data_IF_845893789344
#
_entry.id   IF_845893789344
#
_cell.length_a   1.000
_cell.length_b   1.000
_cell.length_c   1.000
_cell.angle_alpha   90.00
_cell.angle_beta   90.00
_cell.angle_gamma   90.00
#
_symmetry.space_group_name_H-M   'P 1'
#
loop_
_entity.id
_entity.type
_entity.pdbx_description
1 polymer ?
#
# COMPACT_ATOMS: atom_id res chain seq x y z
N UNK A 1 -16.55 33.81 0.64
CA UNK A 1 -16.03 31.95 0.59
C UNK A 1 -15.08 31.69 0.72
N UNK A 2 -14.18 31.29 1.99
CA UNK A 2 -13.04 30.65 1.68
C UNK A 2 -12.66 29.31 0.84
N UNK A 3 -12.40 29.64 0.15
CA UNK A 3 -11.29 28.28 -0.89
C UNK A 3 -10.65 28.02 -0.17
N UNK A 4 -10.31 26.36 0.35
CA UNK A 4 -9.20 26.06 0.76
C UNK A 4 -8.32 25.00 -0.37
N UNK A 5 -7.21 25.38 -0.51
CA UNK A 5 -6.56 24.53 -1.46
C UNK A 5 -5.46 23.51 -0.74
N UNK A 6 -5.88 22.55 -0.82
CA UNK A 6 -5.15 21.27 -0.06
C UNK A 6 -3.71 21.49 -0.78
N UNK A 7 -2.44 21.64 -0.11
CA UNK A 7 -1.11 21.56 -0.08
C UNK A 7 -0.90 19.54 -0.39
N UNK A 8 -0.23 19.43 -1.14
CA UNK A 8 0.43 18.24 -1.46
C UNK A 8 0.91 17.44 0.25
N UNK A 9 1.77 18.40 0.68
CA UNK A 9 2.56 18.15 1.91
C UNK A 9 2.18 17.58 2.81
N UNK A 10 0.65 18.12 3.00
CA UNK A 10 -0.11 17.69 4.02
C UNK A 10 -0.73 16.27 4.41
N UNK A 11 -0.22 15.05 3.17
CA UNK A 11 -0.87 13.67 3.36
C UNK A 11 -1.07 12.87 4.54
N UNK A 12 0.29 12.52 4.97
CA UNK A 12 0.45 11.62 5.88
C UNK A 12 -0.79 10.76 6.83
N UNK A 13 -1.36 12.07 7.36
CA UNK A 13 -2.35 11.61 8.79
C UNK A 13 -3.37 11.04 8.39
N UNK A 14 -4.35 11.00 7.42
CA UNK A 14 -5.72 10.52 7.54
C UNK A 14 -5.60 9.17 7.08
N UNK A 15 -4.50 8.45 7.48
CA UNK A 15 -3.91 7.01 7.62
C UNK A 15 -4.46 6.10 8.97
N UNK A 16 -4.61 6.55 10.39
CA UNK A 16 -4.45 5.86 11.13
C UNK A 16 -5.95 5.59 12.25
N UNK A 17 -7.23 5.72 11.80
CA UNK A 17 -8.69 5.76 11.97
C UNK A 17 -8.93 4.83 11.66
N UNK A 18 -9.38 3.48 11.87
CA UNK A 18 -10.51 2.01 12.10
C UNK A 18 -11.79 2.96 10.64
N UNK A 19 -11.81 1.77 9.82
CA UNK A 19 -12.95 1.44 9.09
C UNK A 19 -14.10 1.92 9.74
N UNK A 20 -14.80 3.00 9.11
CA UNK A 20 -16.15 3.26 9.28
C UNK A 20 -16.33 4.30 7.86
N UNK A 21 -16.92 4.02 6.48
CA UNK A 21 -17.12 4.95 5.48
C UNK A 21 -16.44 6.28 5.33
N UNK A 22 -15.54 6.57 4.89
CA UNK A 22 -14.91 7.72 5.14
C UNK A 22 -15.76 8.64 4.30
N UNK A 23 -16.66 8.96 4.71
CA UNK A 23 -17.40 10.41 3.71
C UNK A 23 -16.63 11.67 4.25
N UNK A 24 -15.30 12.06 3.22
CA UNK A 24 -14.65 13.23 3.44
C UNK A 24 -15.18 14.04 3.04
N UNK A 25 -15.72 14.93 3.55
CA UNK A 25 -15.94 16.25 3.68
C UNK A 25 -14.89 17.11 4.74
N UNK A 26 -14.03 17.09 3.55
CA UNK A 26 -12.27 17.36 4.05
C UNK A 26 -12.54 19.23 4.17
N UNK A 27 -12.75 19.61 5.19
CA UNK A 27 -11.78 20.83 5.53
C UNK A 27 -10.52 20.69 6.28
N UNK A 28 -9.58 20.57 5.29
CA UNK A 28 -8.38 20.52 6.09
C UNK A 28 -7.74 21.52 5.85
N UNK A 29 -7.60 21.96 6.79
CA UNK A 29 -6.68 23.26 7.39
C UNK A 29 -5.54 22.52 7.43
N UNK A 30 -4.52 22.81 6.89
CA UNK A 30 -2.66 22.68 7.06
C UNK A 30 -2.50 23.77 8.17
N UNK A 31 -1.86 24.25 8.81
CA UNK A 31 -0.88 25.42 9.24
C UNK A 31 0.28 24.87 9.23
N UNK A 32 0.89 24.81 8.18
CA UNK A 32 2.41 24.60 7.80
C UNK A 32 3.43 26.03 8.31
N UNK A 33 4.18 25.38 9.21
CA UNK A 33 5.50 26.14 9.23
C UNK A 33 6.93 25.78 8.56
N UNK A 34 7.47 26.63 8.11
CA UNK A 34 8.72 26.43 7.04
C UNK A 34 10.09 26.88 7.99
N UNK A 35 10.90 26.03 8.05
CA UNK A 35 12.15 26.94 8.90
C UNK A 35 13.60 27.33 7.52
N UNK A 36 13.97 28.11 7.94
CA UNK A 36 15.15 28.67 6.67
C UNK A 36 16.15 27.61 6.05
N UNK A 37 16.38 26.27 6.87
CA UNK A 37 17.30 24.75 6.62
C UNK A 37 15.89 23.90 5.49
N UNK A 38 15.00 24.60 4.60
CA UNK A 38 14.12 24.12 4.08
C UNK A 38 13.07 23.12 4.82
N UNK A 39 13.10 22.75 6.14
CA UNK A 39 12.44 21.81 6.73
C UNK A 39 11.03 22.25 6.82
N UNK A 40 9.75 21.59 6.80
CA UNK A 40 8.64 21.71 6.98
C UNK A 40 7.73 21.25 8.32
N UNK A 41 6.99 21.94 9.01
CA UNK A 41 5.99 21.54 10.28
C UNK A 41 4.66 21.60 9.81
N UNK A 42 3.86 20.29 9.84
CA UNK A 42 2.48 21.06 9.04
C UNK A 42 1.60 20.43 10.63
N UNK A 43 0.86 21.27 11.02
CA UNK A 43 -0.58 21.19 11.77
C UNK A 43 -1.94 20.65 11.38
N UNK A 44 -2.34 19.38 10.72
CA UNK A 44 -3.33 18.91 10.11
C UNK A 44 -4.45 18.68 10.99
N UNK A 45 -5.75 19.30 10.64
CA UNK A 45 -6.87 18.51 11.40
C UNK A 45 -7.97 18.58 9.97
N UNK A 46 -9.04 17.76 9.98
CA UNK A 46 -9.46 17.36 9.31
C UNK A 46 -11.36 17.21 10.20
N UNK A 47 -12.14 17.62 9.46
CA UNK A 47 -13.59 17.57 10.45
C UNK A 47 -14.50 16.56 9.30
N UNK A 48 -14.79 15.65 9.67
CA UNK A 48 -15.93 14.24 8.79
C UNK A 48 -17.40 14.40 9.32
N UNK A 49 -17.86 14.23 8.25
CA UNK A 49 -19.52 13.99 8.74
C UNK A 49 -19.86 13.12 9.79
N UNK A 50 -18.76 11.89 9.80
CA UNK A 50 -19.36 10.62 10.81
C UNK A 50 -19.48 11.63 12.03
N UNK A 51 -19.06 12.91 12.28
CA UNK A 51 -18.50 13.59 13.61
C UNK A 51 -17.08 13.23 14.42
N UNK A 52 -16.38 12.17 13.60
CA UNK A 52 -14.81 12.35 14.36
C UNK A 52 -14.11 13.56 13.52
N UNK A 53 -13.30 13.64 14.03
CA UNK A 53 -11.94 14.68 13.84
C UNK A 53 -11.12 14.09 13.84
N UNK A 54 -10.00 14.34 12.87
CA UNK A 54 -8.37 13.97 12.76
C UNK A 54 -7.55 15.11 13.23
N UNK A 55 -6.59 14.80 13.82
CA UNK A 55 -5.47 15.90 13.95
C UNK A 55 -4.17 14.63 14.21
N UNK A 56 -3.11 15.59 13.78
CA UNK A 56 -1.80 15.62 13.75
C UNK A 56 -1.31 16.07 13.38
N UNK A 57 0.10 16.03 13.68
CA UNK A 57 1.38 16.55 13.20
C UNK A 57 2.21 16.03 11.96
N UNK A 58 3.06 16.63 11.11
CA UNK A 58 3.88 15.65 10.29
C UNK A 58 4.78 16.98 10.32
N UNK A 59 6.43 16.05 10.18
CA UNK A 59 7.75 17.19 9.84
C UNK A 59 8.51 16.50 8.68
N UNK A 60 8.43 16.98 7.66
CA UNK A 60 8.80 17.11 6.23
C UNK A 60 7.83 15.97 5.66
N UNK A 61 6.57 15.47 5.46
CA UNK A 61 5.58 14.96 5.33
C UNK A 61 5.54 13.62 5.80
N UNK A 62 6.76 13.70 7.04
CA UNK A 62 6.82 12.49 8.03
C UNK A 62 5.64 12.40 9.10
N UNK A 63 4.93 11.41 9.79
CA UNK A 63 4.10 12.05 10.87
C UNK A 63 4.75 11.81 12.14
N UNK A 64 4.41 12.72 13.22
CA UNK A 64 4.95 12.80 14.26
C UNK A 64 4.02 12.44 15.24
N UNK A 65 2.70 12.76 15.20
CA UNK A 65 1.93 12.51 15.48
C UNK A 65 0.52 12.81 15.69
N UNK A 66 -0.88 11.29 16.17
CA UNK A 66 -1.78 12.06 16.02
C UNK A 66 -2.97 11.88 17.33
N UNK A 67 -3.96 12.31 17.55
CA UNK A 67 -4.43 12.04 18.43
C UNK A 67 -5.55 10.96 18.33
N UNK A 68 -5.39 10.27 19.66
CA UNK A 68 -6.30 9.43 20.03
C UNK A 68 -7.82 9.79 20.46
N UNK A 69 -8.71 10.29 20.18
CA UNK A 69 -9.88 11.20 20.95
C UNK A 69 -10.74 10.06 22.03
N UNK A 70 -10.20 8.20 21.51
CA UNK A 70 -10.73 7.15 22.49
C UNK A 70 -9.65 6.63 23.55
N UNK A 71 -8.50 7.70 23.45
CA UNK A 71 -7.33 7.01 24.35
C UNK A 71 -7.30 8.19 25.20
N UNK A 72 -7.69 8.91 25.04
CA UNK A 72 -7.96 10.34 25.93
C UNK A 72 -6.50 11.03 25.51
N UNK A 73 -5.52 11.10 24.75
CA UNK A 73 -3.82 10.89 24.11
C UNK A 73 -3.50 11.31 23.34
N UNK A 74 -2.21 11.94 22.92
CA UNK A 74 -1.47 11.78 21.71
C UNK A 74 -0.60 10.87 21.25
N UNK A 75 -0.91 10.10 20.55
CA UNK A 75 0.15 8.53 20.06
C UNK A 75 1.38 9.48 19.43
N UNK A 76 2.66 9.67 19.84
CA UNK A 76 3.43 9.99 19.14
C UNK A 76 4.02 8.91 18.19
N UNK A 77 4.96 9.16 17.13
CA UNK A 77 5.92 8.23 16.95
C UNK A 77 7.20 7.84 17.25
N UNK A 78 7.25 6.71 17.12
CA UNK A 78 8.14 5.61 18.22
C UNK A 78 10.06 6.48 17.85
N UNK A 79 9.82 7.00 16.88
CA UNK A 79 11.66 7.98 16.34
C UNK A 79 11.41 9.24 17.36
N UNK A 80 10.34 9.73 17.49
CA UNK A 80 10.04 11.40 18.11
C UNK A 80 10.66 11.02 19.41
N UNK A 81 11.66 12.05 19.94
CA UNK A 81 12.00 11.94 21.14
C UNK A 81 10.87 12.39 21.84
N UNK A 82 10.78 12.09 23.72
CA UNK A 82 10.10 12.79 24.11
C UNK A 82 10.34 13.84 24.73
N UNK A 83 11.27 14.44 24.70
CA UNK A 83 11.85 15.88 24.88
C UNK A 83 10.61 16.77 23.59
N UNK A 84 10.27 16.44 23.04
CA UNK A 84 9.40 17.22 22.05
C UNK A 84 8.00 16.85 22.40
N UNK A 85 7.99 16.34 23.44
CA UNK A 85 6.50 15.72 23.64
C UNK A 85 5.81 17.31 24.26
N UNK A 86 5.21 17.80 23.82
CA UNK A 86 4.43 19.14 24.66
C UNK A 86 3.25 18.23 25.41
N UNK A 87 3.28 18.79 26.76
CA UNK A 87 2.68 18.20 27.98
C UNK A 87 0.91 18.59 27.80
N UNK A 88 0.72 19.79 26.94
CA UNK A 88 -0.55 20.32 26.77
C UNK A 88 -1.04 20.19 25.61
N UNK A 89 -0.70 19.52 24.71
CA UNK A 89 -0.82 20.10 23.16
C UNK A 89 -1.87 18.97 23.08
N UNK A 90 -2.63 17.95 23.89
CA UNK A 90 -4.02 17.49 23.52
C UNK A 90 -4.85 18.26 24.31
N UNK A 91 -4.73 19.24 24.89
CA UNK A 91 -5.81 20.28 25.12
C UNK A 91 -6.06 20.86 23.76
N UNK A 92 -5.00 20.88 23.07
CA UNK A 92 -4.96 21.93 21.61
C UNK A 92 -6.11 20.89 20.58
N UNK A 93 -6.04 19.64 20.90
CA UNK A 93 -6.81 19.00 19.85
C UNK A 93 -7.95 18.92 20.42
N UNK A 94 -8.64 18.57 21.40
CA UNK A 94 -9.96 19.21 22.30
C UNK A 94 -10.71 19.99 21.40
N UNK A 95 -9.83 21.51 21.80
CA UNK A 95 -10.35 22.40 21.24
C UNK A 95 -10.61 22.49 19.53
N UNK A 96 -9.40 22.38 19.00
CA UNK A 96 -9.72 21.40 17.03
C UNK A 96 -11.65 20.84 17.29
N UNK A 97 -11.69 19.71 17.55
CA UNK A 97 -12.45 18.76 18.08
C UNK A 97 -13.75 19.77 18.41
N UNK A 98 -13.77 20.40 19.14
CA UNK A 98 -14.96 21.21 19.77
C UNK A 98 -15.26 22.04 18.71
N UNK A 99 -14.07 22.55 17.82
CA UNK A 99 -14.52 23.72 16.48
C UNK A 99 -15.25 22.87 15.42
N UNK A 100 -14.13 21.83 15.03
CA UNK A 100 -15.39 20.63 13.94
C UNK A 100 -16.60 20.35 14.20
N UNK A 101 -16.77 20.09 15.76
CA UNK A 101 -18.39 20.03 16.23
C UNK A 101 -19.53 21.09 15.89
N UNK A 102 -19.12 22.42 15.81
CA UNK A 102 -19.56 23.48 16.41
C UNK A 102 -20.10 24.30 15.06
N UNK A 103 -18.66 23.88 13.93
CA UNK A 103 -18.50 24.76 12.72
C UNK A 103 -18.45 24.09 11.47
N UNK A 104 -18.50 22.72 11.42
CA UNK A 104 -18.94 21.84 10.51
C UNK A 104 -20.01 22.59 9.19
N UNK A 105 -20.99 22.25 10.06
CA UNK A 105 -22.18 23.07 9.39
C UNK A 105 -22.35 24.38 8.11
N UNK A 106 -21.21 24.87 9.07
CA UNK A 106 -20.53 26.42 7.85
C UNK A 106 -19.74 26.21 6.73
N UNK A 107 -19.12 25.15 6.77
CA UNK A 107 -18.11 24.71 5.97
C UNK A 107 -19.11 23.36 5.48
N UNK A 108 -19.73 24.06 4.32
CA UNK A 108 -20.28 23.20 3.23
C UNK A 108 -19.44 23.00 1.80
N UNK A 109 -19.20 21.79 1.56
CA UNK A 109 -18.15 21.45 0.48
C UNK A 109 -18.17 22.19 -0.93
N UNK A 110 -17.73 23.27 -1.68
CA UNK A 110 -18.34 24.06 -2.72
C UNK A 110 -18.43 22.88 -4.10
N UNK A 111 -19.44 23.10 -4.37
CA UNK A 111 -20.31 22.30 -5.57
C UNK A 111 -19.26 22.65 -6.95
N UNK A 112 -18.97 23.66 -7.07
CA UNK A 112 -18.40 23.74 -7.70
C UNK A 112 -16.86 22.56 -7.99
N UNK A 113 -16.33 22.46 -6.72
CA UNK A 113 -15.04 21.62 -6.39
C UNK A 113 -15.35 20.41 -6.52
N UNK A 114 -16.58 20.31 -6.49
CA UNK A 114 -16.99 18.32 -6.92
C UNK A 114 -16.15 18.31 -7.96
N UNK A 115 -15.14 17.36 -8.01
CA UNK A 115 -14.23 16.92 -8.74
C UNK A 115 -14.87 15.62 -9.74
N UNK A 116 -14.90 15.70 -10.73
CA UNK A 116 -15.03 14.35 -11.61
C UNK A 116 -15.09 13.02 -10.84
N UNK A 117 -15.61 12.37 -10.32
CA UNK A 117 -16.01 10.86 -9.35
C UNK A 117 -15.00 10.09 -10.40
N UNK A 118 -13.90 9.36 -9.93
CA UNK A 118 -13.11 8.77 -10.56
C UNK A 118 -12.97 6.96 -9.90
N UNK A 119 -13.54 6.08 -10.15
CA UNK A 119 -12.98 5.06 -9.84
C UNK A 119 -11.44 4.09 -9.21
N UNK A 120 -11.13 3.11 -8.39
CA UNK A 120 -9.94 3.30 -8.02
C UNK A 120 -9.40 2.01 -9.02
N UNK A 121 -8.20 2.05 -9.24
CA UNK A 121 -7.63 0.93 -10.16
C UNK A 121 -6.11 0.72 -8.63
N UNK A 122 -6.27 -0.51 -8.59
CA UNK A 122 -5.19 -1.30 -7.45
C UNK A 122 -4.61 -2.91 -7.79
N UNK A 123 -3.38 -2.59 -7.04
CA UNK A 123 -2.39 -3.81 -7.49
C UNK A 123 -1.95 -4.20 -6.02
N UNK A 124 -1.60 -5.46 -5.95
CA UNK A 124 -1.20 -6.38 -5.03
C UNK A 124 0.12 -6.71 -5.20
N UNK A 125 0.83 -6.58 -4.24
CA UNK A 125 2.95 -7.06 -4.52
C UNK A 125 3.27 -7.07 -2.77
N UNK A 126 4.43 -8.03 -3.04
CA UNK A 126 5.12 -8.00 -1.38
C UNK A 126 5.67 -6.85 -1.37
N UNK A 127 5.70 -7.05 0.14
CA UNK A 127 7.20 -5.71 0.26
C UNK A 127 8.37 -5.81 0.16
N UNK A 128 8.99 -7.39 0.27
CA UNK A 128 9.66 -7.76 0.10
C UNK A 128 10.08 -8.98 -0.83
N UNK A 129 11.32 -9.75 -0.91
CA UNK A 129 11.10 -10.58 -1.89
C UNK A 129 10.56 -12.22 -0.79
N UNK A 130 10.30 -12.88 -1.96
CA UNK A 130 8.94 -13.92 -1.31
C UNK A 130 9.58 -15.26 -0.74
N UNK A 131 10.12 -15.25 0.30
CA UNK A 131 10.94 -16.32 0.75
C UNK A 131 10.11 -17.37 1.69
N UNK A 132 9.87 -18.81 1.61
CA UNK A 132 9.10 -19.46 2.25
C UNK A 132 9.17 -19.87 3.76
N UNK A 133 8.61 -19.09 4.23
CA UNK A 133 8.49 -19.39 6.07
C UNK A 133 9.51 -18.25 6.98
N UNK A 134 9.29 -17.12 5.93
CA UNK A 134 10.18 -15.61 6.50
C UNK A 134 9.05 -14.74 6.26
N UNK A 135 8.64 -14.06 7.40
CA UNK A 135 7.68 -12.70 7.58
C UNK A 135 7.72 -12.09 6.34
N UNK A 136 6.91 -11.28 6.01
CA UNK A 136 6.71 -10.90 4.71
C UNK A 136 5.42 -9.81 4.88
N UNK A 137 5.08 -8.74 4.56
CA UNK A 137 3.76 -7.97 4.21
C UNK A 137 3.50 -7.48 2.82
N UNK A 138 2.40 -8.07 2.38
CA UNK A 138 1.26 -7.79 1.17
C UNK A 138 0.89 -6.06 0.77
N UNK A 139 1.29 -5.56 0.30
CA UNK A 139 0.78 -4.28 0.02
C UNK A 139 -0.38 -4.36 -1.42
N UNK A 140 -1.79 -3.76 -0.93
CA UNK A 140 -2.61 -3.81 -1.69
C UNK A 140 -2.40 -1.97 -1.84
N UNK A 141 -2.26 -1.67 -3.04
CA UNK A 141 -1.93 -0.02 -3.59
C UNK A 141 -2.83 0.46 -4.27
N UNK A 142 -4.17 1.09 -3.94
CA UNK A 142 -5.38 1.28 -4.28
C UNK A 142 -5.05 2.85 -4.76
N UNK A 143 -5.19 3.70 -6.20
CA UNK A 143 -4.95 5.02 -6.69
C UNK A 143 -6.22 5.50 -7.74
N UNK A 144 -5.52 6.78 -7.44
CA UNK A 144 -6.86 7.47 -8.70
C UNK A 144 -8.06 7.58 -8.75
N UNK A 145 -8.79 7.51 -7.23
CA UNK A 145 -10.04 7.82 -7.15
C UNK A 145 -10.61 8.82 -6.69
N UNK A 146 -12.07 8.54 -6.39
CA UNK A 146 -12.51 10.10 -5.85
C UNK A 146 -14.13 9.56 -6.01
N UNK A 147 -14.49 9.36 -4.94
CA UNK A 147 -14.09 10.32 -3.41
C UNK A 147 -13.45 9.33 -2.80
N UNK A 148 -12.80 9.72 -1.74
CA UNK A 148 -11.64 9.08 -0.67
C UNK A 148 -12.64 8.04 -0.18
N UNK A 149 -13.90 7.70 -0.50
CA UNK A 149 -14.45 7.06 0.68
C UNK A 149 -14.24 4.98 0.10
N UNK A 150 -13.86 4.47 0.86
CA UNK A 150 -13.57 3.13 0.39
C UNK A 150 -13.79 1.76 1.19
N UNK A 151 -13.75 0.64 1.13
CA UNK A 151 -13.69 -0.48 1.95
C UNK A 151 -12.68 -1.67 1.40
N UNK A 152 -11.94 -1.94 2.24
CA UNK A 152 -10.93 -2.89 1.87
C UNK A 152 -11.15 -4.06 2.63
N UNK A 153 -10.86 -5.37 2.29
CA UNK A 153 -10.67 -6.51 2.55
C UNK A 153 -9.88 -7.46 2.01
N UNK A 154 -9.27 -8.24 3.24
CA UNK A 154 -8.25 -9.12 2.56
C UNK A 154 -9.08 -10.65 2.72
N UNK A 155 -8.46 -11.50 2.27
CA UNK A 155 -8.67 -12.81 2.51
C UNK A 155 -7.30 -13.80 2.20
N UNK A 156 -7.41 -15.00 2.89
CA UNK A 156 -6.35 -16.14 2.64
C UNK A 156 -7.20 -17.09 2.24
N UNK A 157 -6.82 -18.24 1.10
CA UNK A 157 -7.49 -19.55 0.60
C UNK A 157 -9.01 -18.85 0.58
N UNK A 158 -9.66 -18.27 0.40
CA UNK A 158 -10.98 -17.61 0.50
C UNK A 158 -11.93 -17.29 1.69
N UNK A 159 -10.72 -17.57 2.94
CA UNK A 159 -11.39 -17.49 4.33
C UNK A 159 -10.84 -15.29 4.46
N UNK A 160 -12.02 -14.69 5.10
CA UNK A 160 -11.37 -13.81 5.30
C UNK A 160 -11.02 -13.27 6.32
N UNK A 161 -9.73 -12.77 6.39
CA UNK A 161 -8.94 -12.82 7.59
C UNK A 161 -9.08 -11.41 8.06
N UNK A 162 -9.21 -11.22 9.47
CA UNK A 162 -8.97 -10.22 10.26
C UNK A 162 -7.85 -10.28 10.63
N UNK A 163 -7.68 -8.69 9.74
CA UNK A 163 -6.39 -7.63 10.34
C UNK A 163 -6.01 -7.38 11.70
N UNK A 164 -5.52 -7.98 12.15
CA UNK A 164 -5.45 -7.30 13.88
C UNK A 164 -5.22 -6.05 13.92
N UNK A 165 -4.51 -5.56 12.99
CA UNK A 165 -3.94 -3.95 12.72
C UNK A 165 -4.30 -3.35 11.35
N UNK A 166 -4.97 -3.19 10.84
CA UNK A 166 -5.14 -2.90 9.25
C UNK A 166 -4.07 -1.43 9.25
N UNK A 167 -3.12 -1.08 8.53
CA UNK A 167 -2.23 0.25 8.76
C UNK A 167 -2.93 0.38 6.92
N UNK A 168 -3.91 1.85 7.15
CA UNK A 168 -4.50 1.89 5.82
C UNK A 168 -4.18 3.37 5.86
N UNK A 169 -3.22 3.88 5.11
CA UNK A 169 -2.73 4.81 4.73
C UNK A 169 -3.23 5.31 3.58
N UNK A 170 -4.43 6.59 3.67
CA UNK A 170 -5.48 8.01 2.99
C UNK A 170 -4.23 8.68 2.54
N UNK A 171 -4.33 8.64 1.37
CA UNK A 171 -3.26 10.08 0.98
C UNK A 171 -4.14 10.96 -0.40
N UNK A 172 -3.61 12.11 -0.99
CA UNK A 172 -4.31 12.96 -1.70
C UNK A 172 -2.95 12.76 -2.77
N UNK A 173 -3.67 12.88 -4.10
CA UNK A 173 -2.72 13.04 -5.25
C UNK A 173 -2.89 14.21 -5.44
N UNK A 174 -1.73 14.95 -6.33
CA UNK A 174 -1.74 16.35 -6.55
C UNK A 174 -2.97 16.81 -7.69
N UNK A 175 -3.15 15.77 -8.64
CA UNK A 175 -4.73 16.12 -9.40
C UNK A 175 -5.94 15.95 -8.58
N UNK A 176 -5.77 15.52 -6.93
CA UNK A 176 -7.09 15.78 -6.43
C UNK A 176 -7.68 14.41 -6.48
N UNK A 177 -7.40 13.50 -6.99
CA UNK A 177 -7.78 12.46 -6.60
C UNK A 177 -7.13 11.75 -5.10
N UNK A 178 -7.35 10.47 -5.10
CA UNK A 178 -6.83 9.49 -3.49
C UNK A 178 -6.21 8.20 -3.69
N UNK A 179 -5.26 7.91 -2.86
CA UNK A 179 -4.51 6.36 -3.07
C UNK A 179 -4.94 6.16 -1.72
N UNK A 180 -4.40 4.53 -1.17
CA UNK A 180 -4.60 4.01 -0.31
C UNK A 180 -3.54 2.46 -0.56
N UNK A 181 -2.90 2.86 0.60
CA UNK A 181 -1.90 1.48 0.95
C UNK A 181 -2.55 0.76 2.07
N UNK A 182 -2.91 -0.54 1.74
CA UNK A 182 -3.58 -1.78 2.81
C UNK A 182 -2.93 -2.37 2.78
N UNK A 183 -2.29 -2.92 4.26
CA UNK A 183 -1.23 -3.80 4.54
C UNK A 183 -1.56 -4.94 5.25
N UNK A 184 -0.94 -6.27 4.87
CA UNK A 184 -1.27 -7.42 5.23
C UNK A 184 -0.27 -8.32 5.13
N UNK A 185 0.25 -8.58 6.87
CA UNK A 185 1.18 -9.60 7.46
C UNK A 185 0.73 -10.81 7.11
N UNK A 186 1.90 -11.75 6.50
CA UNK A 186 2.18 -12.95 6.67
C UNK A 186 3.33 -13.69 6.67
N UNK A 187 3.17 -14.95 6.42
CA UNK A 187 4.16 -16.00 6.21
C UNK A 187 3.95 -16.63 4.85
N UNK A 188 4.60 -16.44 3.97
CA UNK A 188 4.23 -16.94 2.88
C UNK A 188 4.49 -18.53 2.80
N UNK A 189 3.54 -19.13 2.01
CA UNK A 189 3.66 -20.83 2.56
C UNK A 189 2.94 -20.89 0.75
N UNK A 190 3.56 -22.13 0.21
CA UNK A 190 3.59 -22.70 -1.56
C UNK A 190 2.44 -22.86 -1.38
N UNK A 191 1.66 -22.07 -2.38
CA UNK A 191 0.40 -22.89 -2.61
C UNK A 191 -1.05 -21.38 -2.26
N UNK A 192 -0.59 -21.01 -1.21
CA UNK A 192 -1.56 -19.64 -0.68
C UNK A 192 -1.83 -19.27 -2.01
N UNK A 193 -3.57 -18.52 -1.53
CA UNK A 193 -3.44 -17.31 -2.46
C UNK A 193 -4.11 -16.19 -1.63
N UNK A 194 -3.83 -15.32 -1.63
CA UNK A 194 -4.20 -13.81 -0.87
C UNK A 194 -5.27 -13.25 -2.16
N UNK A 195 -6.02 -12.33 -1.69
CA UNK A 195 -6.77 -11.37 -1.96
C UNK A 195 -7.39 -10.21 -1.30
N UNK A 196 -7.02 -9.12 -2.24
CA UNK A 196 -7.51 -7.69 -1.41
C UNK A 196 -8.54 -7.38 -2.31
N UNK A 197 -9.73 -7.36 -1.95
CA UNK A 197 -11.46 -6.85 -2.24
C UNK A 197 -11.68 -5.51 -2.10
N UNK A 198 -11.89 -4.43 -2.72
CA UNK A 198 -12.17 -3.22 -3.38
C UNK A 198 -13.61 -2.81 -3.44
N UNK A 199 -14.30 -2.22 -2.30
CA UNK A 199 -15.74 -1.81 -2.46
C UNK A 199 -15.46 -0.48 -2.51
N UNK A 200 -15.76 0.65 -3.85
CA UNK A 200 -16.01 1.42 -3.80
C UNK A 200 -17.29 2.10 -4.52
N UNK A 201 -17.89 3.35 -4.46
CA UNK A 201 -19.00 4.22 -4.82
C UNK A 201 -19.44 3.99 -6.07
N UNK A 202 -18.12 3.89 -7.27
CA UNK A 202 -18.33 4.12 -8.45
C UNK A 202 -18.17 2.43 -9.27
N UNK A 203 -18.08 1.67 -8.31
CA UNK A 203 -17.72 0.27 -8.79
C UNK A 203 -19.44 -0.49 -8.58
N UNK A 204 -19.67 -1.17 -9.62
CA UNK A 204 -21.18 -1.68 -9.99
C UNK A 204 -20.87 -2.78 -9.28
N UNK A 205 -19.70 -3.47 -8.58
CA UNK A 205 -19.76 -4.62 -7.70
C UNK A 205 -18.60 -4.57 -7.26
N UNK A 206 -18.03 -5.35 -6.10
CA UNK A 206 -16.92 -5.44 -5.53
C UNK A 206 -15.54 -6.15 -6.14
N UNK A 207 -14.67 -4.45 -6.45
CA UNK A 207 -13.29 -5.54 -7.44
C UNK A 207 -12.50 -6.20 -6.27
N UNK A 208 -11.91 -7.73 -6.61
CA UNK A 208 -10.96 -8.28 -5.99
C UNK A 208 -9.57 -8.67 -7.26
N UNK A 209 -8.46 -8.45 -6.71
CA UNK A 209 -6.88 -8.81 -6.84
C UNK A 209 -6.88 -10.08 -6.11
N UNK A 210 -6.27 -11.07 -6.95
CA UNK A 210 -5.49 -12.05 -6.29
C UNK A 210 -4.04 -11.82 -6.19
N UNK A 211 -3.34 -12.92 -5.63
CA UNK A 211 -1.82 -12.93 -5.26
C UNK A 211 -1.44 -14.36 -5.05
N UNK A 212 -0.97 -15.22 -5.54
CA UNK A 212 -0.57 -16.34 -5.19
C UNK A 212 0.92 -15.98 -4.85
N UNK A 213 1.09 -17.29 -4.04
CA UNK A 213 2.68 -17.35 -3.62
C UNK A 213 3.20 -18.31 -5.06
N UNK A 214 4.18 -17.98 -6.12
CA UNK A 214 4.44 -18.07 -6.80
C UNK A 214 4.99 -19.76 -6.36
N UNK A 215 4.75 -20.97 -7.33
CA UNK A 215 5.29 -22.04 -7.01
C UNK A 215 6.40 -22.29 -7.59
N UNK A 216 7.95 -21.60 -7.24
CA UNK A 216 8.93 -22.44 -8.05
C UNK A 216 9.12 -24.00 -8.56
N UNK A 217 8.35 -24.43 -9.66
CA UNK A 217 8.43 -25.43 -10.13
C UNK A 217 10.05 -25.60 -10.76
N UNK A 218 10.88 -25.47 -10.26
CA UNK A 218 12.06 -25.78 -10.61
C UNK A 218 12.18 -25.47 -11.89
N UNK A 219 12.76 -24.66 -12.83
CA UNK A 219 12.57 -24.84 -14.39
C UNK A 219 13.33 -26.08 -14.78
N UNK A 220 13.16 -27.10 -15.14
CA UNK A 220 13.47 -27.91 -15.79
C UNK A 220 14.09 -28.09 -16.97
N UNK A 221 13.97 -26.95 -17.65
CA UNK A 221 14.54 -26.69 -18.87
C UNK A 221 15.74 -26.50 -18.85
N UNK A 222 17.13 -26.42 -18.42
CA UNK A 222 18.50 -26.12 -18.40
C UNK A 222 18.65 -27.56 -18.36
N UNK A 223 18.17 -28.37 -17.26
CA UNK A 223 18.49 -29.55 -16.65
C UNK A 223 18.35 -30.94 -17.62
N UNK A 224 17.26 -30.90 -18.54
CA UNK A 224 16.67 -31.58 -19.67
C UNK A 224 17.45 -31.31 -21.07
N UNK A 225 17.87 -29.54 -21.11
CA UNK A 225 18.71 -30.09 -22.20
C UNK A 225 20.19 -30.34 -22.18
N UNK A 226 20.74 -30.04 -20.57
CA UNK A 226 21.56 -30.31 -20.24
C UNK A 226 22.26 -32.29 -20.47
N UNK A 227 21.12 -32.51 -20.21
CA UNK A 227 20.93 -33.89 -20.41
C UNK A 227 20.54 -34.67 -21.71
N UNK A 228 19.65 -34.62 -22.37
CA UNK A 228 19.70 -34.09 -23.65
C UNK A 228 20.97 -34.26 -24.93
N UNK A 229 21.58 -33.10 -24.58
CA UNK A 229 22.74 -33.08 -25.29
C UNK A 229 23.81 -33.70 -24.90
N UNK A 230 24.01 -34.19 -23.20
CA UNK A 230 25.08 -35.18 -23.28
C UNK A 230 24.94 -36.19 -23.95
N UNK A 231 23.70 -36.52 -23.68
CA UNK A 231 23.53 -38.10 -23.91
C UNK A 231 23.41 -38.35 -25.73
N UNK A 232 22.97 -37.14 -26.94
CA UNK A 232 23.36 -37.13 -28.09
C UNK A 232 24.76 -36.92 -28.39
N UNK A 233 25.35 -36.16 -27.92
CA UNK A 233 27.32 -35.88 -27.59
C UNK A 233 27.82 -37.47 -28.05
N UNK A 234 27.49 -38.01 -26.75
CA UNK A 234 28.20 -39.68 -26.35
C UNK A 234 27.81 -40.48 -27.51
N UNK A 235 26.50 -40.38 -28.02
CA UNK A 235 25.89 -41.72 -29.19
C UNK A 235 26.91 -40.81 -30.20
N UNK A 236 27.23 -39.39 -30.36
CA UNK A 236 27.89 -38.87 -31.91
C UNK A 236 29.41 -39.21 -31.64
N UNK A 237 30.27 -39.59 -30.48
CA UNK A 237 31.23 -40.04 -30.44
C UNK A 237 31.33 -41.77 -30.27
N UNK A 238 30.51 -42.43 -30.19
CA UNK A 238 30.50 -43.88 -30.14
C UNK A 238 30.22 -44.03 -31.82
N UNK A 239 29.99 -43.26 -32.61
CA UNK A 239 29.40 -43.66 -34.28
C UNK A 239 30.54 -43.04 -34.87
N UNK A 240 31.18 -41.86 -34.56
CA UNK A 240 32.34 -41.40 -35.17
C UNK A 240 33.29 -42.22 -35.20
N UNK A 241 33.46 -42.81 -33.26
CA UNK A 241 34.75 -43.68 -33.95
C UNK A 241 34.62 -45.25 -34.58
N UNK A 242 33.19 -45.61 -34.17
CA UNK A 242 33.35 -46.54 -35.11
C UNK A 242 33.76 -46.44 -36.68
N UNK A 243 32.88 -45.89 -36.83
CA UNK A 243 33.45 -45.35 -38.42
C UNK A 243 34.87 -44.64 -38.90
N UNK A 244 35.26 -44.12 -37.48
CA UNK A 244 37.02 -44.21 -38.39
C UNK A 244 37.83 -45.11 -38.18
N UNK A 245 37.84 -46.06 -37.27
CA UNK A 245 38.11 -47.75 -37.25
C UNK A 245 38.10 -47.99 -38.46
N UNK A 246 36.66 -48.54 -39.15
CA UNK A 246 35.94 -48.91 -39.74
C UNK A 246 36.59 -48.25 -41.25
N UNK A 247 36.80 -47.22 -41.55
CA UNK A 247 37.59 -46.41 -42.54
C UNK A 247 39.04 -46.65 -42.81
N UNK A 248 39.63 -46.78 -41.41
CA UNK A 248 41.42 -47.49 -41.49
C UNK A 248 41.72 -48.60 -41.50
N UNK A 249 40.69 -49.36 -41.75
CA UNK A 249 40.37 -51.25 -41.76
C UNK A 249 40.09 -50.96 -43.48
N UNK A 250 40.24 -50.09 -44.36
CA UNK A 250 40.12 -50.51 -46.22
C UNK A 250 41.16 -49.74 -46.51
N UNK A 251 42.05 -49.78 -46.03
CA UNK A 251 43.50 -49.14 -47.10
C UNK A 251 43.50 -50.43 -48.56
N UNK A 252 44.08 -49.35 -49.34
CA UNK A 252 44.04 -50.47 -50.70
C UNK A 252 45.38 -51.63 -50.71
N UNK A 253 44.03 -53.10 -50.71
CA UNK A 253 44.67 -53.81 -51.00
C UNK A 253 45.15 -54.12 -52.58
N UNK A 254 46.02 -53.54 -53.16
CA UNK A 254 46.01 -53.57 -54.92
C UNK A 254 46.70 -52.77 -55.38
#
# INVERSE_FOLDING_TARGET
MLTFKVRPEATSCFGKKRSKKLLMVTVEMCECQRSDNNHTLCHIYGCFDSSDTQICAAFDGDDVYYADFKKDLLIWESKIPVSFHLPDAYQYAVLYRSMCKNDIYRWKPDKSVIKKKEPPEFIIYPRDEVITGEDNTLICFINHFFPPSINIKWTKNDVEVTVEDPFIKTLSNPDGTAYVLSYFNFVPEKGDIYSCTVEHELLDEPQTKFWEVETDELSKGPAVFCGLGLSLGLIGVFIGTYFFFKAGKSGPTG
#
